data_IF_564899428747
#
_entry.id   IF_564899428747
#
_cell.length_a   1.000
_cell.length_b   1.000
_cell.length_c   1.000
_cell.angle_alpha   90.00
_cell.angle_beta   90.00
_cell.angle_gamma   90.00
#
_symmetry.space_group_name_H-M   'P 1'
#
loop_
_entity.id
_entity.type
_entity.pdbx_description
1 polymer ?
#
# COMPACT_ATOMS: atom_id res chain seq x y z
N UNK A 1 17.19 -87.40 -21.94
CA UNK A 1 16.22 -86.30 -21.09
C UNK A 1 17.23 -85.28 -21.05
N UNK A 2 17.16 -84.39 -21.65
CA UNK A 2 18.56 -83.42 -21.16
C UNK A 2 17.46 -81.89 -21.35
N UNK A 3 17.44 -81.17 -19.77
CA UNK A 3 16.89 -80.28 -19.45
C UNK A 3 17.31 -79.05 -19.60
N UNK A 4 16.59 -78.05 -20.63
CA UNK A 4 17.14 -76.76 -20.63
C UNK A 4 16.81 -75.93 -19.47
N UNK A 5 17.14 -75.13 -19.18
CA UNK A 5 17.11 -74.02 -18.30
C UNK A 5 16.96 -72.50 -18.53
N UNK A 6 15.97 -72.46 -18.55
CA UNK A 6 15.57 -70.88 -19.28
C UNK A 6 16.55 -69.83 -18.01
N UNK A 7 17.02 -69.09 -19.36
CA UNK A 7 17.69 -67.69 -19.41
C UNK A 7 17.15 -66.55 -18.20
N UNK A 8 17.19 -66.15 -17.08
CA UNK A 8 16.91 -64.68 -16.72
C UNK A 8 17.39 -63.69 -17.15
N UNK A 9 16.73 -62.88 -17.67
CA UNK A 9 16.71 -61.44 -18.44
C UNK A 9 16.81 -60.51 -17.38
N UNK A 10 18.13 -59.59 -17.52
CA UNK A 10 18.37 -58.76 -16.80
C UNK A 10 17.10 -57.39 -16.67
N UNK A 11 16.54 -57.51 -15.64
CA UNK A 11 15.52 -56.06 -15.01
C UNK A 11 16.53 -55.06 -14.48
N UNK A 12 17.43 -55.51 -14.10
CA UNK A 12 18.27 -54.18 -13.00
C UNK A 12 19.30 -52.61 -13.75
N UNK A 13 18.61 -52.73 -15.29
CA UNK A 13 19.44 -51.87 -15.90
C UNK A 13 18.61 -50.84 -16.55
N UNK A 14 16.84 -50.54 -16.04
CA UNK A 14 16.26 -49.81 -16.72
C UNK A 14 15.52 -48.86 -15.04
N UNK A 15 15.77 -49.70 -13.61
CA UNK A 15 15.65 -48.86 -12.79
C UNK A 15 16.57 -47.91 -12.57
N UNK A 16 18.53 -47.80 -12.85
CA UNK A 16 19.09 -47.06 -12.19
C UNK A 16 18.78 -46.18 -13.36
N UNK A 17 18.45 -46.08 -14.68
CA UNK A 17 18.17 -45.04 -15.94
C UNK A 17 17.14 -43.87 -15.16
N UNK A 18 16.45 -44.85 -14.64
CA UNK A 18 14.92 -43.65 -13.71
C UNK A 18 15.74 -42.97 -12.53
N UNK A 19 15.94 -43.65 -11.89
CA UNK A 19 16.90 -42.68 -10.47
C UNK A 19 17.65 -41.87 -11.03
N UNK A 20 17.96 -41.79 -12.00
CA UNK A 20 19.75 -41.00 -12.27
C UNK A 20 18.79 -39.58 -13.21
N UNK A 21 17.78 -39.83 -13.71
CA UNK A 21 16.67 -38.63 -14.61
C UNK A 21 15.88 -38.19 -13.29
N UNK A 22 15.55 -38.45 -12.09
CA UNK A 22 14.88 -37.55 -11.23
C UNK A 22 15.89 -36.88 -10.69
N UNK A 23 17.25 -37.69 -10.15
CA UNK A 23 17.98 -37.25 -9.34
C UNK A 23 18.52 -35.76 -10.08
N UNK A 24 18.71 -35.83 -11.51
CA UNK A 24 19.18 -34.74 -12.57
C UNK A 24 18.42 -33.41 -12.64
N UNK A 25 16.70 -33.66 -12.39
CA UNK A 25 15.40 -32.80 -12.65
C UNK A 25 15.81 -32.18 -11.18
N UNK A 26 15.84 -32.89 -10.25
CA UNK A 26 15.83 -32.38 -8.87
C UNK A 26 16.90 -31.18 -8.34
N UNK A 27 18.45 -31.92 -9.06
CA UNK A 27 19.60 -30.87 -9.08
C UNK A 27 19.43 -29.57 -10.13
N UNK A 28 18.95 -30.37 -10.69
CA UNK A 28 18.41 -28.63 -11.61
C UNK A 28 17.67 -27.35 -11.11
N UNK A 29 16.20 -27.95 -10.88
CA UNK A 29 15.22 -27.79 -10.32
C UNK A 29 16.25 -26.46 -9.25
N UNK A 30 17.13 -26.97 -8.23
CA UNK A 30 17.48 -26.45 -7.09
C UNK A 30 18.53 -25.57 -7.22
N UNK A 31 19.45 -25.64 -8.79
CA UNK A 31 20.42 -24.74 -8.98
C UNK A 31 19.25 -23.67 -9.73
N UNK A 32 17.74 -23.54 -10.43
CA UNK A 32 17.74 -22.73 -10.58
C UNK A 32 16.89 -21.33 -9.44
N UNK A 33 16.49 -22.24 -8.55
CA UNK A 33 15.56 -21.36 -7.43
C UNK A 33 16.97 -20.29 -6.36
N UNK A 34 18.38 -21.45 -6.57
CA UNK A 34 19.12 -20.66 -5.94
C UNK A 34 19.94 -19.76 -6.97
N UNK A 35 19.81 -19.66 -8.44
CA UNK A 35 20.23 -18.46 -9.41
C UNK A 35 18.86 -17.44 -8.84
N UNK A 36 17.82 -17.86 -9.12
CA UNK A 36 16.54 -16.76 -8.65
C UNK A 36 16.79 -16.02 -7.20
N UNK A 37 17.39 -16.46 -6.30
CA UNK A 37 17.52 -15.99 -5.06
C UNK A 37 18.94 -15.07 -5.08
N UNK A 38 20.35 -15.53 -5.93
CA UNK A 38 21.64 -14.89 -6.30
C UNK A 38 21.11 -13.48 -7.00
N UNK A 39 20.16 -13.59 -8.02
CA UNK A 39 19.78 -12.42 -8.82
C UNK A 39 19.11 -11.64 -7.82
N UNK A 40 18.16 -12.02 -6.83
CA UNK A 40 17.13 -10.91 -6.09
C UNK A 40 18.34 -10.26 -5.40
N UNK A 41 19.33 -10.97 -4.64
CA UNK A 41 20.79 -10.39 -3.76
C UNK A 41 21.11 -8.89 -4.73
N UNK A 42 20.81 -8.86 -5.51
CA UNK A 42 22.05 -8.25 -6.62
C UNK A 42 20.56 -6.85 -7.09
N UNK A 43 19.07 -6.86 -6.77
CA UNK A 43 18.17 -6.07 -6.92
C UNK A 43 17.32 -5.58 -5.46
N UNK A 44 17.66 -6.31 -4.54
CA UNK A 44 17.03 -6.18 -3.36
C UNK A 44 17.65 -5.21 -2.78
N UNK A 45 17.21 -4.38 -1.52
CA UNK A 45 17.76 -3.27 -0.69
C UNK A 45 16.97 -3.26 0.52
N UNK A 46 17.69 -2.83 1.38
CA UNK A 46 17.39 -2.46 3.03
C UNK A 46 16.59 -0.81 3.01
N UNK A 47 15.66 -1.37 3.35
CA UNK A 47 15.11 -0.11 3.38
C UNK A 47 15.31 0.45 4.82
N UNK A 48 15.56 1.75 5.16
CA UNK A 48 15.00 1.78 7.07
C UNK A 48 14.92 3.67 7.02
N UNK A 49 13.44 3.76 7.73
CA UNK A 49 12.70 4.93 7.52
C UNK A 49 12.76 5.67 9.21
N UNK A 50 12.79 6.80 9.36
CA UNK A 50 12.55 7.42 10.75
C UNK A 50 11.80 8.56 10.36
N UNK A 51 10.44 9.01 11.09
CA UNK A 51 10.30 9.88 11.42
C UNK A 51 10.48 10.33 12.69
N UNK A 52 9.89 12.00 13.04
CA UNK A 52 10.31 12.64 14.26
C UNK A 52 8.47 12.89 14.52
N UNK A 53 7.74 12.88 13.67
CA UNK A 53 6.48 13.43 13.42
C UNK A 53 5.63 11.66 13.11
N UNK A 54 4.08 11.81 12.85
CA UNK A 54 3.32 10.97 12.14
C UNK A 54 1.99 11.76 12.10
N UNK A 55 1.71 11.38 10.76
CA UNK A 55 0.28 11.40 10.52
C UNK A 55 -0.58 9.83 10.95
N UNK A 56 -2.07 9.92 11.17
CA UNK A 56 -2.38 9.30 11.63
C UNK A 56 -2.68 7.11 10.91
N UNK A 57 -2.06 7.43 10.42
CA UNK A 57 -1.84 6.08 9.05
C UNK A 57 -0.12 6.07 9.63
N UNK A 58 0.43 6.57 10.34
CA UNK A 58 1.63 5.91 10.78
C UNK A 58 2.45 6.27 11.93
N UNK A 59 3.05 5.43 12.64
CA UNK A 59 3.70 5.41 13.66
C UNK A 59 4.75 6.36 13.86
N UNK A 60 5.08 6.99 14.91
CA UNK A 60 6.43 7.70 15.60
C UNK A 60 7.76 7.21 15.64
N UNK A 61 8.90 7.14 15.10
CA UNK A 61 9.79 6.62 15.44
C UNK A 61 10.13 5.63 14.10
N UNK A 62 11.19 4.93 14.18
CA UNK A 62 12.18 4.29 13.12
C UNK A 62 12.13 2.63 13.23
N UNK A 63 11.43 2.12 11.83
CA UNK A 63 11.44 0.91 11.57
C UNK A 63 12.37 0.53 10.20
N UNK A 64 11.49 -0.88 9.89
CA UNK A 64 12.56 -1.33 8.14
C UNK A 64 11.68 -2.33 7.79
N UNK A 65 12.53 -2.16 6.27
CA UNK A 65 11.66 -2.72 5.60
C UNK A 65 12.43 -3.09 4.28
N UNK A 66 12.11 -3.79 3.28
CA UNK A 66 13.01 -4.02 2.34
C UNK A 66 12.27 -3.38 1.00
N UNK A 67 12.98 -3.21 0.35
CA UNK A 67 12.20 -3.14 -1.62
C UNK A 67 13.35 -3.27 -1.97
N UNK A 68 12.70 -3.02 -4.19
CA UNK A 68 13.79 -3.49 -5.03
C UNK A 68 13.86 -2.61 -6.31
N UNK A 69 15.08 -2.72 -6.71
CA UNK A 69 15.33 -1.91 -7.99
C UNK A 69 14.22 -2.29 -9.30
N UNK A 70 13.57 -1.46 -10.01
CA UNK A 70 12.84 -2.14 -10.90
C UNK A 70 13.04 -1.04 -12.24
N UNK A 71 14.06 0.07 -11.72
CA UNK A 71 14.26 1.09 -13.17
C UNK A 71 15.13 2.20 -12.48
N UNK A 72 16.54 1.63 -13.38
CA UNK A 72 18.01 2.32 -13.18
C UNK A 72 17.78 3.61 -13.94
N UNK A 73 17.37 3.73 -14.71
CA UNK A 73 17.30 5.27 -15.57
C UNK A 73 16.50 6.23 -14.29
N UNK A 74 15.60 5.91 -14.52
CA UNK A 74 14.62 6.86 -13.15
C UNK A 74 14.80 6.40 -12.28
N UNK A 75 15.84 5.41 -11.42
CA UNK A 75 16.74 5.40 -10.14
C UNK A 75 15.10 4.78 -9.01
N UNK A 76 14.39 4.36 -9.66
CA UNK A 76 13.20 3.81 -8.74
C UNK A 76 13.28 2.59 -8.39
N UNK A 77 13.03 2.55 -6.96
CA UNK A 77 12.83 1.00 -6.08
C UNK A 77 11.58 1.07 -5.68
N UNK A 78 10.63 -0.08 -5.96
CA UNK A 78 9.44 -0.50 -5.23
C UNK A 78 9.83 -0.90 -4.13
N UNK A 79 8.33 -0.59 -2.77
CA UNK A 79 8.57 -1.18 -2.09
C UNK A 79 6.81 -1.07 -1.44
N UNK A 80 6.64 -1.49 -0.16
CA UNK A 80 5.06 -1.04 0.46
C UNK A 80 5.27 0.40 0.98
N UNK A 81 3.92 0.87 0.76
CA UNK A 81 3.63 2.06 1.15
C UNK A 81 3.85 2.53 2.54
N UNK A 82 3.35 0.89 3.60
CA UNK A 82 3.55 1.21 5.29
C UNK A 82 5.09 1.24 5.14
N UNK A 83 5.66 0.71 4.34
CA UNK A 83 7.38 0.74 4.73
C UNK A 83 8.32 2.29 4.28
N UNK A 84 7.72 2.94 3.46
CA UNK A 84 7.95 4.02 2.68
C UNK A 84 7.71 5.13 3.84
N UNK A 85 6.29 4.79 4.62
CA UNK A 85 5.57 6.03 5.39
C UNK A 85 4.54 6.68 4.79
N UNK A 86 3.52 7.22 5.89
CA UNK A 86 2.92 8.07 5.16
C UNK A 86 3.14 9.52 5.17
N UNK A 87 4.26 9.71 5.82
CA UNK A 87 4.83 11.11 5.61
C UNK A 87 6.19 11.43 5.68
N UNK A 88 6.78 12.78 5.01
CA UNK A 88 7.96 12.68 4.32
C UNK A 88 9.53 12.38 5.61
N UNK A 89 9.21 11.55 6.18
CA UNK A 89 10.64 10.88 7.06
C UNK A 89 11.47 10.69 6.33
N UNK A 90 13.10 10.63 6.95
CA UNK A 90 13.85 10.11 6.94
C UNK A 90 14.17 8.87 5.98
N UNK A 91 14.45 8.15 4.61
CA UNK A 91 14.36 7.09 3.98
C UNK A 91 15.78 6.96 3.78
N UNK A 92 16.47 5.93 4.06
CA UNK A 92 17.62 5.50 4.05
C UNK A 92 17.79 4.30 3.24
N UNK A 93 18.28 4.10 2.29
CA UNK A 93 18.06 2.71 0.85
C UNK A 93 20.15 2.03 1.16
N UNK A 94 19.78 0.92 1.29
CA UNK A 94 21.18 0.17 1.09
C UNK A 94 20.70 -1.12 0.32
N UNK A 95 21.82 -1.09 -0.76
CA UNK A 95 22.30 -2.77 -1.51
C UNK A 95 22.94 -3.44 -0.93
N UNK A 96 23.19 -4.79 -0.86
CA UNK A 96 24.04 -5.50 -0.31
C UNK A 96 25.86 -4.99 -0.37
N UNK A 97 26.48 -5.03 0.63
CA UNK A 97 27.77 -4.97 0.77
C UNK A 97 27.58 -3.52 0.52
N UNK A 98 27.06 -2.01 0.22
CA UNK A 98 26.94 -0.83 -0.17
C UNK A 98 26.25 -0.22 1.33
N UNK A 99 26.87 0.98 1.81
CA UNK A 99 26.53 2.33 2.62
C UNK A 99 25.20 2.76 2.25
N UNK A 100 24.15 3.26 3.16
CA UNK A 100 23.00 3.91 2.75
C UNK A 100 23.21 4.71 2.41
N UNK A 101 22.12 5.03 1.43
CA UNK A 101 21.71 6.57 0.79
C UNK A 101 20.43 7.04 1.36
N UNK A 102 20.21 8.57 1.11
CA UNK A 102 18.92 9.01 1.55
C UNK A 102 18.65 8.77 0.07
N UNK A 103 16.92 8.73 0.57
CA UNK A 103 16.38 8.40 -0.64
C UNK A 103 14.75 9.32 -1.22
N UNK A 104 13.77 9.55 -1.64
CA UNK A 104 13.02 10.46 -1.31
C UNK A 104 11.77 9.50 -2.02
N UNK A 105 10.31 9.45 -1.65
CA UNK A 105 9.37 9.01 -1.93
C UNK A 105 8.81 10.00 -2.98
N UNK A 106 8.35 8.91 -4.12
CA UNK A 106 8.25 9.57 -5.72
C UNK A 106 6.50 9.12 -5.79
N UNK A 107 6.10 8.15 -5.29
CA UNK A 107 4.60 8.21 -5.10
C UNK A 107 4.11 6.96 -4.09
N UNK A 108 3.48 7.29 -3.35
CA UNK A 108 2.49 6.52 -2.32
C UNK A 108 1.29 6.03 -2.64
N UNK A 109 1.16 4.61 -2.70
CA UNK A 109 -0.27 4.28 -2.84
C UNK A 109 -0.61 3.58 -1.68
N UNK A 110 -1.44 4.09 -1.14
CA UNK A 110 -2.39 3.61 0.48
C UNK A 110 -3.51 2.09 -0.28
N UNK A 111 -3.94 2.79 -1.36
CA UNK A 111 -4.90 1.42 -1.84
C UNK A 111 -4.65 0.16 -1.82
N UNK A 112 -3.52 -0.04 -2.49
CA UNK A 112 -2.41 -1.37 -2.67
C UNK A 112 -1.37 -1.27 -1.96
N UNK A 113 -0.91 -0.98 -1.15
CA UNK A 113 -0.14 -0.38 -0.45
C UNK A 113 1.67 -0.72 -1.28
N UNK A 114 1.64 0.43 -1.94
CA UNK A 114 2.78 0.47 -2.79
C UNK A 114 3.33 1.48 -2.70
N UNK A 115 4.18 1.65 -3.29
CA UNK A 115 5.26 2.81 -2.91
C UNK A 115 7.09 2.81 -4.09
N UNK A 116 7.23 4.20 -4.60
CA UNK A 116 7.92 4.15 -5.44
C UNK A 116 9.03 5.48 -4.64
N UNK A 117 10.15 4.71 -4.43
CA UNK A 117 11.35 5.42 -4.07
C UNK A 117 12.25 5.69 -4.80
N UNK A 118 12.61 6.82 -4.98
CA UNK A 118 14.03 7.75 -5.82
C UNK A 118 15.05 8.04 -5.57
N UNK A 119 16.09 6.78 -5.40
CA UNK A 119 17.92 7.47 -5.30
C UNK A 119 18.08 8.50 -5.93
N UNK A 120 19.53 9.29 -5.13
CA UNK A 120 20.28 10.05 -5.84
C UNK A 120 20.90 9.85 -7.24
N UNK A 121 21.84 10.75 -7.84
CA UNK A 121 22.63 10.32 -8.80
C UNK A 121 23.87 9.62 -8.78
N UNK A 122 24.10 8.74 -9.05
CA UNK A 122 24.98 7.54 -8.51
C UNK A 122 25.24 6.58 -7.41
N UNK A 123 24.11 6.49 -7.26
CA UNK A 123 23.86 5.97 -5.94
C UNK A 123 23.74 4.21 -5.84
N UNK A 124 23.23 4.03 -6.92
CA UNK A 124 22.94 2.48 -7.97
C UNK A 124 24.54 1.98 -8.09
N UNK A 125 24.85 0.96 -7.14
CA UNK A 125 25.70 -0.30 -7.44
C UNK A 125 25.97 -0.27 -8.66
N UNK A 126 27.29 -0.80 -9.88
CA UNK A 126 27.06 -1.39 -11.53
C UNK A 126 26.74 -2.70 -11.20
N UNK A 127 27.16 -3.21 -10.44
CA UNK A 127 26.44 -4.94 -10.21
C UNK A 127 24.85 -4.92 -9.68
N UNK A 128 24.15 -3.67 -9.62
CA UNK A 128 22.80 -4.03 -9.50
C UNK A 128 22.18 -4.21 -10.30
N UNK A 129 21.04 -5.10 -10.29
CA UNK A 129 20.61 -5.43 -11.07
C UNK A 129 18.78 -4.68 -11.34
N UNK A 130 18.31 -4.37 -12.44
CA UNK A 130 16.23 -4.38 -11.86
C UNK A 130 15.85 -5.90 -11.95
N UNK A 131 15.08 -5.81 -11.32
CA UNK A 131 13.79 -7.11 -10.78
C UNK A 131 13.40 -6.72 -12.28
N UNK A 132 12.84 -8.22 -12.60
CA UNK A 132 11.77 -8.43 -14.12
C UNK A 132 10.34 -8.53 -13.35
N UNK A 133 9.54 -7.51 -13.60
CA UNK A 133 7.75 -7.77 -13.09
C UNK A 133 7.37 -8.73 -14.32
N UNK A 134 6.40 -9.54 -13.36
CA UNK A 134 5.35 -10.71 -14.12
C UNK A 134 4.57 -9.43 -13.90
N UNK A 135 4.19 -8.69 -15.07
CA UNK A 135 2.97 -7.45 -15.42
C UNK A 135 1.85 -8.33 -15.88
N UNK A 136 1.89 -9.46 -16.02
CA UNK A 136 0.64 -10.12 -16.48
C UNK A 136 0.75 -11.33 -16.24
N UNK A 137 -0.97 -12.22 -15.76
CA UNK A 137 -1.11 -13.28 -15.01
C UNK A 137 -0.32 -13.23 -13.39
N UNK A 138 -0.65 -14.60 -12.92
CA UNK A 138 -0.34 -14.89 -11.53
C UNK A 138 0.06 -16.26 -11.56
N UNK A 139 1.00 -16.93 -10.79
CA UNK A 139 1.31 -18.04 -10.67
C UNK A 139 0.04 -19.11 -10.76
N UNK A 140 0.08 -20.08 -11.01
CA UNK A 140 -0.59 -21.06 -10.78
C UNK A 140 -0.66 -21.38 -9.49
N UNK A 141 -1.77 -21.87 -8.60
CA UNK A 141 -1.42 -22.17 -6.87
C UNK A 141 -0.26 -23.71 -7.24
N UNK A 142 -0.01 -23.95 -6.59
CA UNK A 142 1.15 -25.08 -6.19
C UNK A 142 2.61 -24.55 -6.91
N UNK A 143 2.98 -23.47 -7.66
CA UNK A 143 3.77 -22.74 -8.01
C UNK A 143 4.79 -22.65 -6.86
N UNK A 144 6.35 -23.23 -7.14
CA UNK A 144 7.39 -22.65 -6.31
C UNK A 144 7.25 -21.16 -6.29
N UNK A 145 7.36 -20.50 -4.80
CA UNK A 145 7.87 -18.78 -4.84
C UNK A 145 8.87 -18.83 -3.86
N UNK A 146 9.58 -17.37 -3.64
CA UNK A 146 10.44 -17.69 -3.05
C UNK A 146 10.68 -15.92 -2.56
N UNK A 147 10.11 -15.52 -0.82
CA UNK A 147 10.52 -14.43 -0.42
C UNK A 147 11.71 -14.04 -0.01
N UNK A 148 11.83 -12.75 -0.17
CA UNK A 148 13.46 -12.13 -0.56
C UNK A 148 13.39 -10.81 0.74
N UNK A 149 14.31 -10.50 1.62
CA UNK A 149 14.14 -9.63 2.33
C UNK A 149 15.29 -9.67 3.36
N UNK A 150 14.51 -9.04 4.79
CA UNK A 150 15.93 -8.97 6.02
C UNK A 150 15.17 -9.15 7.23
N UNK A 151 14.50 -10.11 7.12
CA UNK A 151 13.27 -10.32 8.70
C UNK A 151 13.86 -10.40 9.39
N UNK A 152 13.47 -9.80 10.47
CA UNK A 152 13.54 -9.23 12.04
C UNK A 152 15.38 -8.69 11.73
N UNK A 153 15.58 -8.21 10.74
CA UNK A 153 16.57 -7.25 10.57
C UNK A 153 17.99 -8.54 10.28
N UNK A 154 17.50 -9.76 9.97
CA UNK A 154 18.57 -10.56 9.33
C UNK A 154 18.76 -10.20 8.04
N UNK A 155 20.04 -9.47 7.01
CA UNK A 155 20.40 -9.23 5.83
C UNK A 155 19.87 -9.94 4.92
N UNK A 156 19.25 -9.69 3.79
CA UNK A 156 19.50 -10.67 2.67
C UNK A 156 19.11 -11.96 2.69
N UNK A 157 17.94 -12.43 3.31
CA UNK A 157 17.51 -13.57 4.07
C UNK A 157 16.37 -14.03 2.72
N UNK A 158 16.37 -15.43 2.06
CA UNK A 158 15.24 -15.79 1.13
C UNK A 158 14.26 -16.68 1.80
N UNK A 159 13.10 -17.09 1.74
CA UNK A 159 12.59 -18.47 2.10
C UNK A 159 11.98 -18.96 1.05
N UNK A 160 11.51 -20.27 1.52
CA UNK A 160 10.80 -20.76 0.03
C UNK A 160 9.52 -21.16 0.58
N UNK A 161 8.69 -21.30 -0.44
CA UNK A 161 7.00 -21.83 -0.63
C UNK A 161 6.46 -22.25 -1.79
N UNK A 162 5.01 -22.04 -1.69
CA UNK A 162 4.25 -22.04 -2.75
C UNK A 162 3.56 -21.17 -3.12
N UNK A 163 2.58 -20.24 -4.12
CA UNK A 163 1.42 -19.90 -4.54
C UNK A 163 0.35 -20.80 -4.01
N UNK A 164 -0.60 -20.37 -2.75
CA UNK A 164 -1.35 -20.77 -2.07
C UNK A 164 -3.19 -20.28 -2.95
N UNK A 165 -2.97 -19.41 -3.65
CA UNK A 165 -3.99 -18.77 -3.93
C UNK A 165 -4.00 -16.80 -4.48
N UNK A 166 -5.14 -16.52 -4.77
CA UNK A 166 -5.57 -14.99 -4.86
C UNK A 166 -6.63 -14.93 -3.61
N UNK A 167 -6.26 -13.93 -2.42
CA UNK A 167 -7.30 -13.61 -1.60
C UNK A 167 -7.44 -12.04 -2.18
N UNK A 168 -9.43 -12.21 -1.68
CA UNK A 168 -10.13 -10.92 -2.03
C UNK A 168 -10.91 -10.22 -1.05
N UNK A 169 -10.13 -10.92 0.35
CA UNK A 169 -10.69 -10.88 1.42
C UNK A 169 -10.34 -9.38 2.09
N UNK A 170 -9.42 -8.69 1.74
CA UNK A 170 -9.37 -7.32 1.95
C UNK A 170 -9.50 -6.71 0.86
N UNK A 171 -9.36 -4.89 1.12
CA UNK A 171 -9.66 -3.96 0.20
C UNK A 171 -8.86 -4.34 -1.18
N UNK A 172 -8.37 -5.49 -1.53
CA UNK A 172 -7.84 -5.08 -2.81
C UNK A 172 -7.09 -7.01 -3.24
N UNK A 173 -7.33 -7.21 -4.14
CA UNK A 173 -6.68 -8.43 -4.68
C UNK A 173 -5.21 -8.63 -3.92
N UNK A 174 -4.82 -9.96 -3.53
CA UNK A 174 -3.39 -10.21 -2.73
C UNK A 174 -3.04 -11.47 -3.01
N UNK A 175 -1.90 -12.26 -3.54
CA UNK A 175 -1.22 -13.71 -3.53
C UNK A 175 -0.98 -13.77 -2.26
N UNK A 176 -1.07 -14.84 -2.25
CA UNK A 176 -1.52 -15.92 -0.62
C UNK A 176 -0.29 -16.96 -0.85
N UNK A 177 0.82 -17.04 -0.32
CA UNK A 177 1.88 -17.64 -0.40
C UNK A 177 2.10 -18.22 1.31
N UNK A 178 2.36 -19.82 1.45
CA UNK A 178 3.41 -20.30 2.51
C UNK A 178 4.71 -19.93 2.85
N UNK A 179 5.29 -19.57 2.43
CA UNK A 179 6.41 -18.99 2.05
C UNK A 179 6.83 -18.26 3.20
N UNK A 180 7.56 -18.08 4.04
CA UNK A 180 7.35 -17.43 5.60
C UNK A 180 7.75 -16.20 5.26
N UNK A 181 6.69 -15.21 5.76
CA UNK A 181 7.28 -13.84 5.52
C UNK A 181 7.31 -12.83 7.16
N UNK A 182 7.75 -12.35 7.42
CA UNK A 182 8.22 -11.96 8.44
C UNK A 182 8.25 -10.17 8.59
N UNK A 183 8.39 -9.05 9.60
CA UNK A 183 8.53 -7.99 9.58
C UNK A 183 10.15 -7.76 9.09
N UNK A 184 10.09 -6.89 8.13
CA UNK A 184 11.70 -6.80 7.46
C UNK A 184 11.55 -7.34 6.27
N UNK A 185 10.75 -8.27 5.78
CA UNK A 185 10.44 -8.75 4.37
C UNK A 185 9.16 -7.99 3.50
N UNK A 186 8.66 -7.41 4.18
CA UNK A 186 7.40 -5.94 3.30
C UNK A 186 8.45 -5.39 2.79
N UNK A 187 7.85 -5.18 1.31
CA UNK A 187 8.51 -4.19 0.35
C UNK A 187 9.55 -4.93 -0.33
N UNK A 188 9.85 -6.06 0.03
CA UNK A 188 10.65 -7.10 -0.70
C UNK A 188 9.88 -7.95 -1.90
N UNK A 189 10.83 -8.25 -2.64
CA UNK A 189 10.13 -9.33 -3.96
C UNK A 189 9.61 -10.26 -3.51
N UNK A 190 8.36 -11.34 -4.02
CA UNK A 190 7.84 -12.34 -3.82
C UNK A 190 8.44 -12.59 -5.02
N UNK A 191 9.03 -13.90 -5.29
CA UNK A 191 10.00 -14.76 -7.00
C UNK A 191 8.94 -15.83 -6.95
N UNK A 192 9.07 -15.92 -8.50
CA UNK A 192 8.30 -17.67 -9.03
C UNK A 192 9.90 -18.03 -9.43
N UNK A 193 10.29 -19.15 -8.87
CA UNK A 193 11.49 -19.76 -8.11
C UNK A 193 11.92 -20.07 -10.02
N UNK A 194 10.75 -20.61 -10.59
CA UNK A 194 10.95 -21.17 -12.11
C UNK A 194 11.33 -20.03 -13.35
N UNK A 195 11.12 -18.78 -12.60
CA UNK A 195 11.39 -18.16 -14.13
C UNK A 195 12.42 -16.76 -13.65
N UNK A 196 12.81 -16.82 -12.03
CA UNK A 196 13.15 -15.84 -11.71
C UNK A 196 12.58 -14.06 -11.63
N UNK A 197 11.26 -13.96 -11.88
CA UNK A 197 10.40 -12.93 -12.25
C UNK A 197 10.00 -12.87 -10.85
N UNK A 198 10.01 -11.31 -10.54
CA UNK A 198 9.50 -10.88 -9.19
C UNK A 198 7.79 -10.79 -9.47
N UNK A 199 6.99 -11.97 -9.33
CA UNK A 199 5.40 -11.96 -9.18
C UNK A 199 4.24 -11.05 -8.04
N UNK A 200 5.16 -10.50 -6.74
CA UNK A 200 4.71 -9.77 -6.17
C UNK A 200 5.33 -9.08 -5.10
N UNK A 201 4.84 -7.99 -4.44
CA UNK A 201 5.38 -7.19 -2.95
C UNK A 201 4.61 -7.64 -2.22
N UNK A 202 6.11 -8.86 -1.06
CA UNK A 202 5.90 -8.91 0.38
C UNK A 202 5.18 -8.17 0.81
N UNK A 203 3.96 -8.22 1.53
CA UNK A 203 3.26 -7.52 2.86
C UNK A 203 3.24 -8.56 3.78
N UNK A 204 3.87 -7.95 4.88
CA UNK A 204 3.87 -9.23 6.19
C UNK A 204 2.40 -9.09 6.91
N UNK A 205 1.63 -9.61 7.23
CA UNK A 205 -0.11 -10.24 7.23
C UNK A 205 -0.13 -8.96 8.80
N UNK A 206 -0.56 -8.17 9.21
CA UNK A 206 -0.89 -7.50 10.49
C UNK A 206 -2.02 -8.60 11.27
N UNK A 207 -1.01 -9.43 11.91
CA UNK A 207 -1.75 -9.95 12.85
C UNK A 207 -3.20 -10.98 13.68
N UNK A 208 -3.17 -11.85 12.41
CA UNK A 208 -3.88 -13.12 13.08
C UNK A 208 -2.97 -14.19 13.41
N UNK A 209 -2.67 -13.72 15.19
CA UNK A 209 -2.30 -15.02 15.77
C UNK A 209 -2.79 -16.54 15.59
N UNK A 210 -4.03 -16.40 14.72
CA UNK A 210 -4.72 -17.97 14.33
C UNK A 210 -4.23 -18.34 12.99
N UNK A 211 -3.80 -17.84 11.94
CA UNK A 211 -3.42 -17.98 10.89
C UNK A 211 -1.88 -18.12 10.55
N UNK A 212 -1.06 -19.51 10.59
CA UNK A 212 -0.11 -19.97 10.81
C UNK A 212 0.07 -19.72 9.25
N UNK A 213 1.44 -19.92 8.41
CA UNK A 213 1.60 -19.84 6.47
C UNK A 213 0.45 -19.40 6.15
N UNK A 214 0.13 -17.91 6.58
CA UNK A 214 -1.12 -17.50 5.49
C UNK A 214 -0.44 -16.35 5.43
N UNK A 215 0.17 -16.04 4.00
CA UNK A 215 1.08 -14.77 3.85
C UNK A 215 0.92 -14.20 2.98
N UNK A 216 0.90 -12.89 2.98
CA UNK A 216 0.55 -12.16 1.30
C UNK A 216 1.62 -11.45 0.91
N UNK A 217 0.79 -10.91 -0.57
CA UNK A 217 1.74 -10.00 -1.63
C UNK A 217 0.77 -9.26 -2.25
N UNK A 218 0.96 -7.90 -2.91
CA UNK A 218 0.54 -6.89 -3.44
C UNK A 218 0.95 -7.98 -4.85
N UNK A 219 0.52 -7.97 -6.00
CA UNK A 219 0.25 -8.35 -7.15
C UNK A 219 1.19 -7.46 -7.90
N UNK A 220 2.35 -8.26 -9.11
CA UNK A 220 3.15 -7.23 -9.62
C UNK A 220 2.32 -6.72 -10.59
N UNK A 221 0.98 -6.75 -11.19
CA UNK A 221 0.67 -6.38 -11.78
C UNK A 221 0.16 -4.64 -11.60
N UNK A 222 -0.24 -4.76 -10.13
CA UNK A 222 -0.65 -3.22 -10.13
C UNK A 222 0.27 -2.45 -9.66
N UNK A 223 1.95 -2.57 -9.15
CA UNK A 223 3.00 -1.95 -9.59
C UNK A 223 3.36 -1.59 -10.83
N UNK A 224 2.88 -2.74 -11.82
CA UNK A 224 3.56 -2.29 -13.35
C UNK A 224 2.49 -1.24 -13.73
N UNK A 225 1.03 -1.45 -13.21
CA UNK A 225 0.54 0.17 -14.13
C UNK A 225 0.30 1.46 -13.39
N UNK A 226 1.02 1.15 -12.24
CA UNK A 226 1.39 2.20 -11.49
C UNK A 226 2.85 2.94 -12.09
N UNK A 227 3.85 2.17 -12.38
CA UNK A 227 4.94 2.22 -12.86
C UNK A 227 4.59 2.77 -14.46
N UNK A 228 3.80 2.63 -15.20
CA UNK A 228 3.92 2.66 -16.26
C UNK A 228 3.00 4.53 -16.19
N UNK A 229 1.97 4.65 -15.21
CA UNK A 229 1.18 5.81 -15.36
C UNK A 229 2.76 6.66 -14.75
N UNK A 230 3.37 6.58 -13.83
CA UNK A 230 4.22 7.22 -13.33
C UNK A 230 5.72 7.60 -14.66
N UNK A 231 5.83 6.69 -15.75
CA UNK A 231 6.69 7.02 -16.74
C UNK A 231 6.34 7.73 -17.59
N UNK A 232 4.55 7.84 -17.66
CA UNK A 232 4.32 8.80 -18.53
C UNK A 232 3.86 9.98 -18.21
N UNK A 233 4.41 10.53 -16.87
CA UNK A 233 3.64 11.61 -16.22
C UNK A 233 2.38 11.59 -16.16
N UNK A 234 1.92 10.60 -15.29
CA UNK A 234 0.61 10.94 -15.37
C UNK A 234 0.42 10.82 -13.59
N UNK A 235 -0.92 10.94 -13.09
CA UNK A 235 -1.45 10.16 -11.79
C UNK A 235 -1.83 8.72 -11.87
N UNK A 236 -1.00 8.39 -10.70
CA UNK A 236 -1.28 6.63 -10.82
C UNK A 236 -2.00 6.29 -9.48
N UNK A 237 -2.90 7.19 -8.61
CA UNK A 237 -3.82 7.01 -7.72
C UNK A 237 -5.03 6.37 -8.64
N UNK A 238 -6.07 5.48 -7.47
CA UNK A 238 -7.03 5.67 -8.08
C UNK A 238 -8.19 6.87 -7.87
N UNK A 239 -9.16 6.88 -8.46
CA UNK A 239 -9.79 8.23 -7.85
C UNK A 239 -10.46 8.63 -6.39
N UNK A 240 -10.48 9.49 -6.62
CA UNK A 240 -11.04 9.81 -5.35
C UNK A 240 -12.78 9.37 -5.14
N UNK A 241 -13.59 8.52 -4.10
CA UNK A 241 -14.83 8.35 -4.02
C UNK A 241 -15.46 8.00 -2.20
N UNK A 242 -16.42 8.38 -2.28
CA UNK A 242 -17.58 8.10 -1.01
C UNK A 242 -18.68 7.16 -1.67
N UNK A 243 -18.66 6.58 -2.41
CA UNK A 243 -19.55 5.58 -3.19
C UNK A 243 -19.25 4.53 -2.18
N UNK A 244 -20.23 4.17 -1.38
CA UNK A 244 -20.58 2.86 -0.85
C UNK A 244 -21.34 1.50 -1.80
N UNK A 245 -20.37 0.31 -1.61
CA UNK A 245 -21.14 -0.79 -2.31
C UNK A 245 -21.46 -1.91 -1.27
N UNK A 246 -22.69 -2.34 -1.87
CA UNK A 246 -22.99 -3.34 -1.27
C UNK A 246 -22.03 -4.30 -0.97
N UNK A 247 -22.23 -5.19 -0.24
CA UNK A 247 -21.36 -6.78 -0.02
C UNK A 247 -22.15 -7.56 0.19
N UNK A 248 -22.24 -8.42 -0.71
CA UNK A 248 -23.26 -10.09 -0.55
C UNK A 248 -22.70 -10.89 -1.01
N UNK A 249 -22.61 -11.76 -0.13
CA UNK A 249 -21.56 -12.98 0.48
C UNK A 249 -21.88 -14.16 -1.01
N UNK A 250 -23.25 -14.03 -1.11
CA UNK A 250 -24.02 -14.42 -1.87
C UNK A 250 -23.93 -14.84 -3.76
N UNK A 251 -23.90 -13.18 -4.26
CA UNK A 251 -23.64 -12.51 -5.15
C UNK A 251 -22.53 -11.59 -5.47
N UNK A 252 -21.13 -12.07 -5.68
CA UNK A 252 -19.87 -11.61 -5.83
C UNK A 252 -19.88 -11.08 -7.22
N UNK A 253 -20.69 -11.48 -8.02
CA UNK A 253 -20.90 -10.94 -9.18
C UNK A 253 -21.64 -9.32 -9.53
N UNK A 254 -22.47 -9.26 -8.61
CA UNK A 254 -22.81 -7.39 -8.64
C UNK A 254 -22.38 -6.65 -7.87
N UNK A 255 -21.95 -5.42 -8.52
CA UNK A 255 -21.19 -4.25 -7.79
C UNK A 255 -22.58 -3.18 -7.87
N UNK A 256 -23.32 -3.43 -6.62
CA UNK A 256 -24.44 -2.68 -6.53
C UNK A 256 -23.93 -0.89 -5.23
N UNK A 257 -24.81 -0.24 -5.83
CA UNK A 257 -24.07 0.87 -5.18
C UNK A 257 -25.29 0.93 -3.26
N UNK A 258 -24.83 0.29 -2.15
CA UNK A 258 -25.62 0.58 -1.57
C UNK A 258 -25.86 1.69 -0.84
N UNK A 259 -25.58 3.28 -0.40
CA UNK A 259 -26.48 4.21 -0.39
C UNK A 259 -25.58 5.23 -1.25
N UNK A 260 -27.00 6.55 -1.77
CA UNK A 260 -26.42 7.68 -1.90
C UNK A 260 -25.29 8.48 -1.58
N UNK A 261 -24.24 8.60 -3.00
CA UNK A 261 -22.96 9.25 -2.00
C UNK A 261 -23.66 10.94 -1.20
N UNK A 262 -23.81 10.67 -0.36
CA UNK A 262 -24.17 12.17 0.62
C UNK A 262 -23.36 13.27 0.12
N UNK A 263 -22.17 13.23 -0.90
CA UNK A 263 -22.15 14.42 -1.58
C UNK A 263 -21.70 14.02 -2.95
N UNK A 264 -21.51 14.90 -3.91
CA UNK A 264 -20.97 14.80 -5.31
C UNK A 264 -19.83 14.05 -4.95
N UNK A 265 -19.26 12.95 -5.74
CA UNK A 265 -17.85 12.32 -5.50
C UNK A 265 -16.99 12.22 -6.87
N UNK A 266 -18.03 12.68 -7.46
CA UNK A 266 -18.12 12.89 -9.58
C UNK A 266 -18.33 12.23 -9.72
N UNK A 267 -18.82 10.50 -8.94
CA UNK A 267 -19.05 9.28 -10.17
C UNK A 267 -20.73 9.72 -10.61
N UNK A 268 -21.52 10.32 -10.38
CA UNK A 268 -22.61 10.16 -10.54
C UNK A 268 -23.72 8.89 -10.66
N UNK A 269 -23.24 8.32 -9.52
CA UNK A 269 -23.92 6.99 -8.82
C UNK A 269 -25.06 7.47 -8.19
N UNK A 270 -26.15 6.41 -7.93
CA UNK A 270 -26.85 6.52 -6.77
C UNK A 270 -27.07 5.30 -6.53
N UNK A 271 -27.92 5.23 -5.08
CA UNK A 271 -28.11 3.53 -4.54
C UNK A 271 -29.04 3.04 -5.40
N UNK A 272 -28.69 1.73 -5.51
CA UNK A 272 -29.21 0.62 -5.98
C UNK A 272 -29.00 0.65 -7.79
N UNK A 273 -27.84 1.75 -8.12
CA UNK A 273 -27.53 1.75 -9.33
C UNK A 273 -26.13 0.22 -9.63
N UNK A 274 -26.51 -0.53 -10.28
CA UNK A 274 -25.54 -1.65 -10.53
C UNK A 274 -24.74 -1.31 -11.84
N UNK A 275 -23.39 -1.16 -11.09
CA UNK A 275 -22.11 -0.85 -12.47
C UNK A 275 -21.56 -2.44 -13.35
N UNK A 276 -22.27 -2.16 -14.13
CA UNK A 276 -21.63 -3.13 -15.16
C UNK A 276 -20.24 -3.16 -15.94
N UNK A 277 -20.26 -2.35 -15.99
CA UNK A 277 -18.60 -1.82 -16.40
C UNK A 277 -18.36 -0.67 -16.66
N UNK A 278 -17.41 -0.57 -17.64
CA UNK A 278 -16.17 1.08 -17.99
C UNK A 278 -16.94 1.19 -19.42
N UNK A 279 -17.33 2.10 -19.83
CA UNK A 279 -17.67 2.47 -22.00
C UNK A 279 -16.20 2.01 -22.62
N UNK A 280 -16.19 1.52 -23.40
CA UNK A 280 -15.05 1.02 -23.70
C UNK A 280 -13.61 0.02 -23.02
N UNK A 281 -14.18 -0.24 -21.96
CA UNK A 281 -13.12 -1.49 -21.39
C UNK A 281 -13.91 -2.64 -21.18
N UNK A 282 -13.60 -4.06 -21.66
CA UNK A 282 -14.27 -5.18 -21.22
C UNK A 282 -13.80 -5.79 -20.05
N UNK A 283 -13.13 -5.38 -19.23
CA UNK A 283 -13.25 -5.80 -17.64
C UNK A 283 -14.45 -5.80 -17.28
N UNK A 284 -14.67 -7.07 -16.47
CA UNK A 284 -15.88 -7.53 -15.63
C UNK A 284 -15.11 -6.40 -14.12
N UNK A 285 -15.91 -6.61 -13.34
CA UNK A 285 -15.66 -5.56 -11.76
C UNK A 285 -16.30 -7.60 -10.54
N UNK A 286 -15.75 -7.77 -9.89
CA UNK A 286 -15.57 -8.69 -9.14
C UNK A 286 -16.43 -7.84 -7.73
N UNK A 287 -15.65 -6.72 -7.25
CA UNK A 287 -15.15 -5.86 -6.49
C UNK A 287 -15.57 -4.42 -6.85
N UNK A 288 -16.05 -4.00 -5.57
CA UNK A 288 -15.49 -2.27 -5.32
C UNK A 288 -13.90 -1.77 -5.66
N UNK A 289 -13.19 -2.45 -4.93
CA UNK A 289 -11.69 -2.62 -5.47
C UNK A 289 -11.10 -2.65 -6.82
N UNK A 290 -11.82 -3.81 -7.28
CA UNK A 290 -11.29 -4.24 -8.68
C UNK A 290 -11.97 -3.00 -9.73
N UNK A 291 -13.51 -2.47 -9.30
CA UNK A 291 -13.76 -1.26 -10.14
C UNK A 291 -12.58 0.24 -10.15
N UNK A 292 -12.27 0.39 -8.65
CA UNK A 292 -11.26 1.60 -8.44
C UNK A 292 -10.18 1.30 -9.41
N UNK A 293 -9.82 0.00 -9.31
CA UNK A 293 -8.70 -0.01 -9.99
C UNK A 293 -8.50 0.11 -11.34
N UNK A 294 -9.29 -0.70 -11.67
CA UNK A 294 -9.41 -0.04 -13.24
C UNK A 294 -9.91 1.32 -13.29
N UNK A 295 -10.06 2.13 -12.65
CA UNK A 295 -10.37 3.44 -12.63
C UNK A 295 -9.01 4.44 -12.53
N UNK A 296 -7.56 3.42 -12.09
CA UNK A 296 -6.65 4.24 -11.72
C UNK A 296 -6.57 5.02 -12.78
N UNK A 297 -5.48 6.23 -12.66
CA UNK A 297 -5.12 6.82 -13.56
C UNK A 297 -6.06 7.86 -13.81
N UNK A 298 -7.20 7.41 -14.17
CA UNK A 298 -8.51 8.06 -14.96
C UNK A 298 -8.64 9.38 -14.46
N UNK A 299 -8.74 10.39 -14.53
CA UNK A 299 -9.36 11.91 -14.14
C UNK A 299 -9.83 12.78 -14.88
N UNK A 300 -11.09 13.08 -14.60
CA UNK A 300 -11.66 14.23 -15.06
C UNK A 300 -12.94 13.28 -15.97
N UNK A 301 -13.51 13.64 -17.19
CA UNK A 301 -14.77 12.76 -17.91
C UNK A 301 -14.41 11.51 -17.83
N UNK A 302 -15.44 10.59 -17.26
CA UNK A 302 -15.11 9.13 -17.47
C UNK A 302 -16.48 8.64 -17.71
N UNK A 303 -16.90 7.54 -18.54
CA UNK A 303 -18.38 7.23 -18.41
C UNK A 303 -18.80 5.78 -17.93
N UNK A 304 -19.80 5.42 -17.21
CA UNK A 304 -19.50 4.16 -16.20
C UNK A 304 -20.80 3.66 -16.84
N UNK A 305 -21.20 1.97 -17.22
CA UNK A 305 -22.22 1.71 -17.57
C UNK A 305 -22.57 1.43 -16.88
N UNK A 306 -24.27 1.24 -16.04
CA UNK A 306 -24.85 0.47 -14.99
C UNK A 306 -26.03 0.07 -15.28
N UNK A 307 -26.68 -0.37 -14.42
CA UNK A 307 -28.20 -0.99 -14.50
C UNK A 307 -29.13 -0.06 -13.23
N UNK A 308 -29.83 0.83 -13.41
CA UNK A 308 -30.48 1.58 -13.07
C UNK A 308 -32.07 1.24 -13.12
N UNK A 309 -32.78 0.84 -11.79
CA UNK A 309 -34.04 0.11 -12.19
C UNK A 309 -34.23 -0.79 -13.07
N UNK A 310 -33.53 -1.69 -13.32
CA UNK A 310 -33.80 -3.07 -14.53
C UNK A 310 -33.47 -2.53 -16.13
N UNK A 311 -33.09 -0.89 -16.56
CA UNK A 311 -32.60 -0.16 -17.35
C UNK A 311 -31.28 0.08 -17.27
N UNK A 312 -30.37 -0.74 -18.54
CA UNK A 312 -29.08 0.22 -18.94
C UNK A 312 -28.85 1.73 -19.44
N UNK A 313 -28.05 1.94 -18.83
CA UNK A 313 -27.85 3.18 -19.36
C UNK A 313 -26.44 3.17 -19.13
N UNK A 314 -25.76 4.52 -19.36
CA UNK A 314 -24.14 5.22 -19.16
C UNK A 314 -24.41 6.64 -18.44
N UNK A 315 -23.66 7.05 -17.39
CA UNK A 315 -23.49 7.73 -16.81
C UNK A 315 -22.35 8.47 -16.70
N UNK A 316 -22.12 9.74 -16.71
CA UNK A 316 -21.15 10.36 -16.84
C UNK A 316 -20.49 11.14 -15.22
N UNK A 317 -19.43 10.28 -15.11
CA UNK A 317 -18.32 10.67 -14.42
C UNK A 317 -17.18 11.34 -14.38
N UNK A 318 -16.94 12.41 -13.36
CA UNK A 318 -15.45 13.56 -13.42
C UNK A 318 -14.73 13.11 -12.32
N UNK A 319 -13.77 12.50 -12.37
CA UNK A 319 -13.47 11.79 -11.54
C UNK A 319 -12.15 12.67 -11.31
N UNK A 320 -12.30 13.46 -9.93
CA UNK A 320 -11.22 13.70 -9.30
C UNK A 320 -9.43 12.43 -8.59
N UNK A 321 -8.38 12.94 -9.15
CA UNK A 321 -7.81 11.95 -8.57
C UNK A 321 -7.46 12.40 -6.56
N UNK A 322 -7.79 10.66 -6.26
CA UNK A 322 -7.04 11.02 -4.43
C UNK A 322 -6.25 11.54 -4.34
N UNK A 323 -5.93 11.90 -3.09
CA UNK A 323 -4.82 12.62 -2.28
C UNK A 323 -3.63 12.19 -2.22
N UNK A 324 -2.04 12.10 -2.48
CA UNK A 324 -0.76 11.85 -2.60
C UNK A 324 -0.64 12.08 -1.25
N UNK A 325 0.24 11.43 -0.36
CA UNK A 325 1.20 10.93 0.77
C UNK A 325 2.18 11.91 0.38
N UNK A 326 2.91 12.05 -0.44
CA UNK A 326 3.84 12.22 -1.09
C UNK A 326 3.73 13.99 -0.72
N UNK A 327 5.02 14.82 -0.22
CA UNK A 327 4.81 16.02 0.27
C UNK A 327 3.36 16.67 0.82
N UNK A 328 2.71 15.62 1.62
CA UNK A 328 2.08 16.08 2.44
C UNK A 328 2.26 17.00 3.92
N UNK A 329 1.65 17.76 4.00
CA UNK A 329 2.88 18.83 4.79
C UNK A 329 1.68 18.82 6.05
N UNK A 330 1.84 18.86 7.17
CA UNK A 330 1.08 19.17 8.81
C UNK A 330 1.77 20.50 9.10
N UNK A 331 0.76 21.29 10.15
CA UNK A 331 0.76 22.09 11.01
C UNK A 331 1.68 21.87 11.68
N UNK A 332 2.67 22.14 12.41
CA UNK A 332 2.75 21.83 14.20
C UNK A 332 2.60 22.97 14.66
N UNK A 333 1.77 23.40 15.79
CA UNK A 333 1.21 24.21 16.87
C UNK A 333 1.37 23.68 18.03
N UNK A 334 1.90 24.17 19.08
CA UNK A 334 2.25 23.48 20.89
C UNK A 334 2.18 21.80 20.63
N UNK A 335 2.97 21.35 19.99
CA UNK A 335 3.28 20.08 20.08
C UNK A 335 2.31 19.19 19.81
N UNK A 336 1.17 19.41 18.80
CA UNK A 336 0.36 19.10 17.85
C UNK A 336 0.46 19.16 16.53
N UNK A 337 0.45 18.30 16.03
CA UNK A 337 0.04 18.33 14.11
C UNK A 337 -0.96 17.78 13.79
N UNK A 338 -0.83 19.19 13.08
CA UNK A 338 -2.43 19.39 12.45
C UNK A 338 -2.77 19.14 10.51
N UNK A 339 -3.02 18.29 9.97
CA UNK A 339 -3.39 18.22 8.47
C UNK A 339 -4.71 18.23 8.16
N UNK A 340 -5.04 17.97 6.48
CA UNK A 340 -5.79 17.57 5.97
C UNK A 340 -6.26 15.98 6.58
N UNK A 341 -7.05 15.58 6.28
CA UNK A 341 -8.01 13.92 6.10
C UNK A 341 -7.34 13.64 4.99
N UNK A 342 -7.20 12.43 5.13
CA UNK A 342 -6.87 10.91 3.93
C UNK A 342 -8.02 11.01 4.03
N UNK A 343 -8.13 9.84 2.84
CA UNK A 343 -9.64 9.28 2.70
C UNK A 343 -9.82 8.17 2.64
N UNK A 344 -9.09 7.42 3.50
CA UNK A 344 -9.40 6.52 4.72
C UNK A 344 -10.08 6.68 5.88
N UNK A 345 -9.66 7.99 6.38
CA UNK A 345 -10.17 8.52 7.37
C UNK A 345 -11.98 9.14 7.48
N UNK A 346 -12.61 9.13 6.38
CA UNK A 346 -13.69 9.70 5.68
C UNK A 346 -14.71 8.85 5.94
N UNK A 347 -15.12 8.75 7.36
CA UNK A 347 -16.46 7.47 7.49
C UNK A 347 -17.61 8.64 7.81
N UNK A 348 -17.71 10.24 7.45
CA UNK A 348 -18.68 11.10 7.12
C UNK A 348 -18.30 11.96 6.37
N UNK A 349 -18.91 12.14 5.12
CA UNK A 349 -18.53 12.63 4.01
C UNK A 349 -18.43 14.71 4.39
N UNK A 350 -19.43 15.06 5.66
CA UNK A 350 -19.02 16.34 6.24
C UNK A 350 -18.03 16.62 6.74
N UNK A 351 -17.45 15.75 6.96
CA UNK A 351 -15.87 15.98 7.06
C UNK A 351 -14.90 16.19 6.31
N UNK A 352 -15.28 16.04 5.04
CA UNK A 352 -14.55 16.18 3.70
C UNK A 352 -13.92 17.83 3.87
N UNK A 353 -12.47 17.65 4.32
CA UNK A 353 -11.94 19.27 4.05
C UNK A 353 -11.24 19.56 5.68
N UNK A 354 -12.16 18.89 6.53
CA UNK A 354 -11.40 19.36 8.04
C UNK A 354 -10.17 19.02 8.09
N UNK A 355 -9.58 19.57 9.47
CA UNK A 355 -8.73 19.69 9.65
C UNK A 355 -8.43 17.87 10.91
N UNK A 356 -7.77 17.40 10.81
CA UNK A 356 -7.16 16.47 11.78
C UNK A 356 -6.25 16.69 12.75
N UNK A 357 -6.61 16.19 13.90
CA UNK A 357 -4.72 16.23 14.87
C UNK A 357 -4.45 14.86 14.89
N UNK A 358 -3.48 14.73 14.24
CA UNK A 358 -2.83 13.61 14.11
C UNK A 358 -2.17 13.24 14.60
N UNK A 359 -1.11 13.92 15.86
CA UNK A 359 -0.58 13.95 16.70
C UNK A 359 -0.58 15.05 17.88
N UNK A 360 -0.29 14.41 19.01
CA UNK A 360 -0.43 15.41 20.06
C UNK A 360 1.11 14.46 21.16
N UNK A 361 2.38 15.49 20.87
CA UNK A 361 3.16 14.98 21.91
C UNK A 361 2.98 14.70 23.10
N UNK A 362 3.61 13.52 24.19
CA UNK A 362 2.82 13.31 25.17
C UNK A 362 3.72 14.82 26.25
N UNK A 363 3.27 15.68 27.09
CA UNK A 363 3.59 16.50 27.91
C UNK A 363 3.83 17.94 27.07
N UNK A 364 3.28 18.01 25.88
CA UNK A 364 3.09 19.11 25.17
C UNK A 364 2.46 20.29 25.57
N UNK A 365 2.48 21.48 24.89
CA UNK A 365 1.18 22.14 25.74
C UNK A 365 0.10 22.10 25.18
N UNK A 366 0.38 21.36 24.04
CA UNK A 366 -1.13 21.24 23.19
C UNK A 366 -1.91 19.75 24.32
N UNK A 367 -0.90 18.98 24.59
CA UNK A 367 -1.50 17.27 25.63
C UNK A 367 -2.07 18.23 27.07
N UNK A 368 -0.93 19.15 27.36
CA UNK A 368 -1.72 19.61 28.88
C UNK A 368 -2.93 20.35 28.69
N UNK A 369 -3.18 20.78 27.10
CA UNK A 369 -4.86 21.76 27.03
C UNK A 369 -5.54 20.86 26.55
N UNK A 370 -5.13 19.48 26.63
CA UNK A 370 -6.04 18.54 26.05
C UNK A 370 -6.47 18.24 24.43
N UNK A 371 -5.91 18.65 23.79
CA UNK A 371 -5.96 18.74 22.32
C UNK A 371 -5.56 17.10 22.23
N UNK A 372 -6.75 16.30 21.48
CA UNK A 372 -7.08 15.34 21.67
C UNK A 372 -6.13 14.73 20.21
N UNK A 373 -5.56 13.60 20.07
CA UNK A 373 -5.51 12.95 18.85
C UNK A 373 -6.70 12.53 18.27
N UNK A 374 -6.45 12.22 17.06
CA UNK A 374 -8.12 11.88 16.36
C UNK A 374 -8.94 12.85 15.95
N UNK A 375 -8.85 14.34 17.07
CA UNK A 375 -9.84 15.16 17.64
C UNK A 375 -10.46 15.90 15.83
N UNK A 376 -11.27 16.33 15.27
CA UNK A 376 -11.60 17.34 14.07
C UNK A 376 -11.43 18.68 14.53
N UNK A 377 -10.84 19.57 13.89
CA UNK A 377 -11.39 21.09 14.17
C UNK A 377 -12.77 21.11 13.22
N UNK A 378 -13.60 21.66 14.14
CA UNK A 378 -14.70 22.15 13.63
C UNK A 378 -14.41 23.47 13.49
N UNK A 379 -13.85 24.38 14.31
CA UNK A 379 -13.65 26.20 14.22
C UNK A 379 -12.53 26.54 14.91
N UNK A 380 -11.70 27.73 15.03
CA UNK A 380 -11.27 28.38 15.26
C UNK A 380 -11.30 29.53 15.59
N UNK A 381 -10.91 30.43 17.07
CA UNK A 381 -11.40 31.48 17.54
C UNK A 381 -13.06 32.20 16.71
N UNK A 382 -13.64 30.85 16.78
CA UNK A 382 -15.33 30.38 16.28
C UNK A 382 -15.38 30.64 14.61
N UNK A 383 -14.24 30.68 14.05
CA UNK A 383 -14.06 30.73 12.67
C UNK A 383 -14.45 28.74 12.31
N UNK A 384 -14.72 29.06 11.09
CA UNK A 384 -14.92 27.39 10.27
C UNK A 384 -13.57 27.68 9.45
N UNK A 385 -12.71 26.98 9.89
CA UNK A 385 -11.37 26.73 8.38
C UNK A 385 -11.72 25.52 8.22
N UNK A 386 -10.81 25.67 6.67
CA UNK A 386 -10.77 24.06 6.20
C UNK A 386 -9.48 23.93 5.53
N UNK A 387 -8.19 24.93 5.87
CA UNK A 387 -6.92 24.78 5.61
C UNK A 387 -5.65 25.03 6.61
N UNK A 388 -5.00 24.56 6.30
CA UNK A 388 -3.67 24.85 7.24
C UNK A 388 -3.10 26.09 7.21
N UNK A 389 -3.30 26.91 6.13
CA UNK A 389 -3.00 28.38 5.96
C UNK A 389 -3.86 29.32 6.85
N UNK A 390 -5.14 28.54 6.78
CA UNK A 390 -6.32 29.26 7.72
C UNK A 390 -5.30 29.66 8.89
N UNK A 391 -5.17 28.05 9.53
CA UNK A 391 -4.78 27.79 10.89
C UNK A 391 -3.67 28.63 11.49
N UNK A 392 -2.44 28.39 10.21
CA UNK A 392 -1.42 29.38 10.52
C UNK A 392 -1.65 30.75 10.68
N UNK A 393 -2.50 31.04 10.21
CA UNK A 393 -2.41 32.67 10.03
C UNK A 393 -3.42 33.39 11.63
N UNK A 394 -4.29 32.40 11.91
CA UNK A 394 -5.19 32.60 13.39
C UNK A 394 -3.93 32.16 14.16
N UNK A 395 -3.05 31.24 14.30
CA UNK A 395 -2.06 31.21 15.12
C UNK A 395 -0.98 31.53 15.89
N UNK A 396 -0.55 32.45 14.30
CA UNK A 396 0.58 33.63 14.24
C UNK A 396 -0.12 34.87 14.96
N UNK A 397 -1.35 35.17 14.58
CA UNK A 397 -2.22 36.64 15.50
C UNK A 397 -2.21 36.18 16.67
N UNK A 398 -2.66 34.86 17.29
CA UNK A 398 -2.97 34.62 18.99
C UNK A 398 -1.42 34.81 19.30
N UNK A 399 -0.26 34.24 18.85
CA UNK A 399 1.30 34.63 19.30
C UNK A 399 1.29 35.73 19.46
N UNK A 400 1.27 36.71 18.45
CA UNK A 400 1.88 37.96 18.20
C UNK A 400 0.58 39.15 19.23
N UNK A 401 -0.52 38.59 19.49
CA UNK A 401 -1.27 39.14 20.71
C UNK A 401 -1.07 38.92 21.51
N UNK A 402 -0.35 37.40 22.33
CA UNK A 402 0.28 36.65 23.84
C UNK A 402 -1.45 36.34 24.07
N UNK A 403 -1.81 35.60 23.72
CA UNK A 403 -3.39 35.51 23.66
C UNK A 403 -3.77 33.72 23.00
N UNK A 404 -4.71 33.10 24.17
CA UNK A 404 -4.95 31.81 23.74
C UNK A 404 -5.34 31.53 22.01
N UNK A 405 -5.31 30.50 21.61
CA UNK A 405 -5.78 30.03 20.07
C UNK A 405 -7.20 29.40 20.83
N UNK A 406 -8.54 29.60 20.30
CA UNK A 406 -9.73 28.90 20.87
C UNK A 406 -9.93 27.81 19.50
N UNK A 407 -9.70 26.59 20.24
CA UNK A 407 -10.41 25.49 18.84
C UNK A 407 -11.23 25.02 19.83
N UNK A 408 -12.21 24.72 18.83
CA UNK A 408 -13.91 23.67 18.69
C UNK A 408 -13.25 22.43 18.08
N UNK A 409 -13.17 21.35 18.92
CA UNK A 409 -12.81 19.83 18.63
C UNK A 409 -13.79 19.07 18.74
N UNK A 410 -14.32 18.52 17.66
CA UNK A 410 -14.85 16.88 17.81
C UNK A 410 -14.40 15.80 17.78
N UNK A 411 -14.40 15.07 18.70
CA UNK A 411 -13.92 13.59 19.03
C UNK A 411 -15.18 12.81 17.67
N UNK A 412 -14.77 11.71 17.15
CA UNK A 412 -15.35 10.49 16.51
C UNK A 412 -15.22 9.30 17.18
N UNK A 413 -16.47 8.68 17.51
CA UNK A 413 -16.51 7.36 18.35
C UNK A 413 -15.56 6.46 17.29
N UNK A 414 -15.64 5.75 18.23
CA UNK A 414 -14.35 4.58 18.11
C UNK A 414 -15.40 3.22 18.72
N UNK A 415 -15.73 2.56 18.94
CA UNK A 415 -16.48 1.39 19.24
C UNK A 415 -16.24 1.72 20.86
N UNK A 416 -15.47 1.90 21.32
CA UNK A 416 -15.42 1.77 22.84
C UNK A 416 -15.81 3.70 23.00
N UNK A 417 -15.51 4.18 22.36
CA UNK A 417 -15.71 5.81 23.23
C UNK A 417 -17.26 6.23 23.09
N UNK A 418 -17.45 7.10 24.29
CA UNK A 418 -18.84 7.50 23.94
C UNK A 418 -19.36 8.59 22.89
N UNK A 419 -20.75 8.45 22.68
CA UNK A 419 -21.51 9.17 21.25
C UNK A 419 -20.38 10.43 21.20
N UNK A 420 -20.39 11.12 19.60
CA UNK A 420 -19.74 12.20 19.32
C UNK A 420 -19.52 13.33 20.31
N UNK A 421 -18.72 13.41 20.49
CA UNK A 421 -18.28 15.28 21.46
C UNK A 421 -17.77 16.38 21.03
N UNK A 422 -17.87 17.15 21.53
CA UNK A 422 -17.59 18.64 21.41
C UNK A 422 -16.87 19.52 21.98
N UNK A 423 -15.44 20.01 22.36
CA UNK A 423 -14.83 20.03 23.11
C UNK A 423 -14.27 21.40 22.69
N UNK A 424 -14.42 22.74 23.72
CA UNK A 424 -13.72 23.84 23.22
C UNK A 424 -12.28 23.09 24.46
N UNK A 425 -11.27 23.93 23.58
CA UNK A 425 -9.95 23.93 24.26
C UNK A 425 -9.55 25.39 23.83
N UNK A 426 -8.60 25.82 25.26
CA UNK A 426 -8.00 27.45 24.67
C UNK A 426 -6.38 26.77 24.99
N UNK A 427 -5.93 27.09 23.67
CA UNK A 427 -4.42 26.48 23.48
C UNK A 427 -3.14 27.75 23.31
N UNK A 428 -2.40 27.97 24.31
CA UNK A 428 -1.34 28.86 24.16
C UNK A 428 -0.45 28.00 23.44
N UNK A 429 0.05 29.23 22.52
CA UNK A 429 0.76 29.31 21.29
C UNK A 429 2.23 29.50 21.38
N UNK A 430 3.12 28.63 21.66
CA UNK A 430 4.16 28.65 22.24
C UNK A 430 5.21 27.46 21.11
N UNK A 431 4.73 27.17 19.82
CA UNK A 431 5.29 26.58 18.91
C UNK A 431 4.38 27.28 17.54
N UNK A 432 4.91 27.19 16.36
CA UNK A 432 4.31 27.50 15.17
C UNK A 432 5.37 26.70 14.04
N UNK A 433 4.97 25.57 13.32
CA UNK A 433 6.29 25.05 12.40
C UNK A 433 5.28 23.95 11.33
N UNK A 434 6.28 24.34 10.09
CA UNK A 434 5.57 23.51 9.41
C UNK A 434 6.03 22.15 8.99
N UNK A 435 5.56 20.55 8.84
CA UNK A 435 6.32 19.60 9.28
C UNK A 435 5.78 18.66 8.18
N UNK A 436 6.92 17.99 6.97
CA UNK A 436 8.63 17.85 7.70
C UNK A 436 8.62 19.33 7.14
N UNK A 437 9.91 19.67 7.64
CA UNK A 437 10.56 20.95 8.12
C UNK A 437 11.45 21.30 6.68
#
# INVERSE_FOLDING_TARGET
MTFSTPRRRNLASLSLSLISLVGAAAAHADSIAEQAFADAARYTVRISVSTDYSFIESEKGGWTGAGFLVDRERRWVLTNAHVAGYTDGKILIAFKGHQRVAATAKFVDNFVDVAVLELPEGAIPQEAREARLACVGTPAVGSDLGAFGHPLGYAFTATRGIMAGVSRAKEYPQLQTDAPISPGNSGGPLIDLSSGAVVGINTASAGERRAQNMNFAVIASEACQILELLRAGKSATVPKSTTTFAFDEDDVETLTVAVDPENDDGFGLKAGDTVIGLSNDARKFESAPDFLLALRGRTGKTSIDIERAGKRMTVDANLTPSLQYVGRRGLLLSGAVFAPRSLREVSNPDDAGTLLVHQVEPGSTADLHEVRFGSFVVSVDGQKIRTLSQLEKLARKAEAERRELRLMLRTVKDDESPPESYALRDLPVDEIGWYPK
#
